data_IF_450923491771
#
_entry.id   IF_450923491771
#
_cell.length_a   1.000
_cell.length_b   1.000
_cell.length_c   1.000
_cell.angle_alpha   90.00
_cell.angle_beta   90.00
_cell.angle_gamma   90.00
#
_symmetry.space_group_name_H-M   'P 1'
#
loop_
_entity.id
_entity.type
_entity.pdbx_description
1 polymer ?
#
# COMPACT_ATOMS: atom_id res chain seq x y z
N UNK A 1 -10.74 8.21 -13.61
CA UNK A 1 -11.13 7.30 -12.39
C UNK A 1 -9.65 6.85 -12.20
N UNK A 2 -8.76 7.85 -11.28
CA UNK A 2 -7.46 7.00 -11.15
C UNK A 2 -7.11 5.86 -10.76
N UNK A 3 -6.45 5.20 -11.07
CA UNK A 3 -5.63 3.54 -10.70
C UNK A 3 -4.34 4.08 -9.67
N UNK A 4 -4.32 3.21 -8.24
CA UNK A 4 -3.03 3.48 -7.62
C UNK A 4 -2.76 1.76 -7.67
N UNK A 5 -1.07 1.29 -8.06
CA UNK A 5 -0.43 -0.06 -7.85
C UNK A 5 0.50 0.56 -7.02
N UNK A 6 0.64 -0.63 -5.84
CA UNK A 6 2.13 -0.58 -4.73
C UNK A 6 2.35 -1.78 -4.52
N UNK A 7 3.71 -1.89 -3.91
CA UNK A 7 4.22 -3.08 -3.89
C UNK A 7 5.26 -2.81 -3.03
N UNK A 8 5.34 -3.92 -1.81
CA UNK A 8 6.56 -3.72 -1.03
C UNK A 8 7.56 -4.81 -1.00
N UNK A 9 8.63 -4.50 -1.58
CA UNK A 9 10.00 -5.34 -1.59
C UNK A 9 10.13 -5.38 -0.04
N UNK A 10 11.03 -6.68 0.70
CA UNK A 10 11.37 -6.81 1.74
C UNK A 10 13.48 -8.10 1.86
N UNK A 11 14.14 -7.35 1.87
CA UNK A 11 15.12 -8.08 2.18
C UNK A 11 15.47 -9.29 3.49
N UNK A 12 14.63 -9.89 3.32
CA UNK A 12 14.53 -10.79 4.68
C UNK A 12 12.86 -10.95 5.32
N UNK A 13 13.23 -11.66 6.40
CA UNK A 13 11.50 -11.45 7.05
C UNK A 13 11.94 -11.78 8.54
N UNK A 14 12.28 -11.15 9.81
CA UNK A 14 12.41 -9.20 9.17
C UNK A 14 13.62 -8.83 8.23
N UNK A 15 13.27 -7.73 7.44
CA UNK A 15 14.45 -6.97 6.73
C UNK A 15 14.47 -6.05 5.99
N UNK A 16 15.25 -5.22 5.74
CA UNK A 16 15.14 -4.30 4.99
C UNK A 16 14.02 -3.66 4.12
N UNK A 17 13.19 -3.36 4.24
CA UNK A 17 11.91 -3.22 3.31
C UNK A 17 11.62 -1.62 2.39
N UNK A 18 11.19 -1.66 1.49
CA UNK A 18 11.05 -0.11 0.66
C UNK A 18 9.85 -0.77 0.28
N UNK A 19 9.06 0.10 -0.22
CA UNK A 19 8.17 0.30 -1.37
C UNK A 19 7.84 1.17 -2.51
N UNK A 20 7.28 0.89 -3.84
CA UNK A 20 7.13 1.90 -4.61
C UNK A 20 5.35 1.96 -4.60
N UNK A 21 5.15 2.77 -5.07
CA UNK A 21 3.51 3.55 -5.69
C UNK A 21 3.60 3.78 -7.30
N UNK A 22 2.47 3.74 -7.65
CA UNK A 22 2.42 3.98 -8.90
C UNK A 22 0.77 4.52 -9.10
N UNK A 23 0.98 6.02 -9.40
CA UNK A 23 -0.67 6.58 -9.25
C UNK A 23 -0.76 6.92 -11.02
N UNK A 24 -1.65 6.22 -11.78
CA UNK A 24 -2.05 6.78 -12.66
C UNK A 24 -3.70 7.54 -12.91
N UNK A 25 -3.19 8.81 -13.49
CA UNK A 25 -4.36 9.54 -13.59
C UNK A 25 -4.74 9.60 -15.11
N UNK A 26 -6.08 10.48 -15.79
CA UNK A 26 -6.20 10.41 -17.29
C UNK A 26 -4.97 11.44 -17.74
N UNK A 27 -4.36 12.41 -17.29
CA UNK A 27 -3.18 13.03 -17.55
C UNK A 27 -2.15 12.54 -17.56
N UNK A 28 -1.46 12.38 -16.33
CA UNK A 28 -0.55 12.39 -15.43
C UNK A 28 -0.37 10.47 -14.90
N UNK A 29 1.05 10.46 -14.63
CA UNK A 29 1.30 9.07 -14.26
C UNK A 29 2.46 9.79 -13.09
N UNK A 30 2.49 9.09 -11.72
CA UNK A 30 3.25 9.60 -10.93
C UNK A 30 3.87 8.62 -10.19
N UNK A 31 4.77 8.13 -9.83
CA UNK A 31 5.65 7.20 -9.34
C UNK A 31 6.35 7.67 -7.63
N UNK A 32 6.09 7.23 -6.53
CA UNK A 32 6.45 7.25 -5.21
C UNK A 32 7.25 6.13 -5.00
N UNK A 33 8.39 6.46 -4.30
CA UNK A 33 9.33 5.55 -3.39
C UNK A 33 9.90 5.77 -2.30
N UNK A 34 9.51 4.62 -1.26
CA UNK A 34 9.87 4.69 -0.02
C UNK A 34 10.42 4.06 0.67
N UNK A 35 11.46 3.88 1.40
CA UNK A 35 11.99 3.48 2.51
C UNK A 35 11.34 3.54 3.67
N UNK A 36 10.97 1.79 3.95
CA UNK A 36 10.18 1.42 5.47
C UNK A 36 10.84 1.07 5.98
N UNK A 37 12.03 1.08 6.55
CA UNK A 37 12.81 0.36 7.80
C UNK A 37 12.94 -0.88 7.51
N UNK A 38 13.07 -1.28 8.74
CA UNK A 38 12.98 -2.63 8.87
C UNK A 38 11.74 -3.40 9.63
N UNK A 39 10.84 -4.55 8.36
CA UNK A 39 9.58 -4.95 8.80
C UNK A 39 9.94 -6.42 8.00
N UNK A 40 8.72 -7.09 8.71
CA UNK A 40 8.60 -8.27 7.92
C UNK A 40 7.53 -8.03 6.54
N UNK A 41 7.21 -9.32 5.99
CA UNK A 41 6.58 -9.22 4.51
C UNK A 41 5.21 -8.58 5.07
N UNK A 42 4.46 -8.69 5.30
CA UNK A 42 3.33 -8.36 5.81
C UNK A 42 3.04 -6.74 5.98
N UNK A 43 3.92 -6.51 7.18
CA UNK A 43 3.84 -5.18 7.65
C UNK A 43 4.46 -4.41 6.22
N UNK A 44 5.46 -5.02 5.54
CA UNK A 44 6.04 -4.35 4.65
C UNK A 44 4.66 -3.96 3.61
N UNK A 45 3.69 -4.67 3.35
CA UNK A 45 2.70 -4.63 2.73
C UNK A 45 1.81 -3.31 3.09
N UNK A 46 1.34 -3.79 4.50
CA UNK A 46 0.31 -2.25 4.99
C UNK A 46 1.03 -1.21 4.74
N UNK A 47 1.82 -1.05 5.38
CA UNK A 47 2.48 0.06 5.01
C UNK A 47 3.11 0.81 3.79
N UNK A 48 3.19 0.19 2.65
CA UNK A 48 3.20 0.37 1.46
C UNK A 48 1.44 0.90 0.97
N UNK A 49 0.18 0.27 1.27
CA UNK A 49 -0.65 0.54 1.11
C UNK A 49 -1.10 1.89 1.69
N UNK A 50 -0.81 2.08 3.16
CA UNK A 50 -0.97 3.03 3.64
C UNK A 50 -0.09 4.52 3.00
N UNK A 51 1.11 4.01 2.83
CA UNK A 51 1.55 5.26 1.95
C UNK A 51 1.31 5.47 0.78
N UNK A 52 0.65 4.61 0.04
CA UNK A 52 -0.28 4.75 -1.35
C UNK A 52 -1.41 5.54 -1.15
N UNK A 53 -2.26 5.70 -0.06
CA UNK A 53 -3.36 6.34 -0.06
C UNK A 53 -2.71 7.78 0.78
N UNK A 54 -1.77 8.15 1.63
CA UNK A 54 -0.77 9.33 1.71
C UNK A 54 -0.65 9.88 0.14
N UNK A 55 -0.25 9.07 -0.36
CA UNK A 55 0.41 9.83 -1.63
C UNK A 55 -1.21 10.49 -2.79
N UNK A 56 -2.54 9.44 -2.85
CA UNK A 56 -3.68 10.02 -3.20
C UNK A 56 -3.94 11.15 -2.80
N UNK A 57 -4.19 10.77 -1.36
CA UNK A 57 -4.46 12.10 -0.38
C UNK A 57 -3.94 13.53 -0.96
N UNK A 58 -2.18 13.41 -0.74
CA UNK A 58 -1.93 14.57 -1.15
C UNK A 58 -2.03 14.89 -2.69
N UNK A 59 -1.93 14.21 -3.53
CA UNK A 59 -2.63 14.18 -5.21
C UNK A 59 -4.25 15.16 -4.94
N UNK A 60 -4.89 15.07 -4.08
CA UNK A 60 -6.36 14.98 -4.25
C UNK A 60 -7.23 14.52 -5.17
N UNK A 61 -6.78 13.10 -5.34
CA UNK A 61 -7.55 12.20 -6.01
C UNK A 61 -8.74 11.41 -5.00
N UNK A 62 -10.13 11.98 -4.95
CA UNK A 62 -11.13 11.43 -4.17
C UNK A 62 -11.42 10.14 -5.10
N UNK A 63 -11.08 9.65 -5.78
CA UNK A 63 -11.75 8.37 -6.22
C UNK A 63 -10.67 7.83 -7.23
N UNK A 64 -10.40 6.34 -6.43
CA UNK A 64 -9.26 5.62 -7.09
C UNK A 64 -9.63 4.02 -7.00
N UNK A 65 -8.94 3.38 -8.19
CA UNK A 65 -9.03 1.92 -7.94
C UNK A 65 -7.81 1.74 -7.30
N UNK A 66 -7.91 0.74 -6.64
CA UNK A 66 -6.41 0.33 -5.99
C UNK A 66 -6.42 -0.93 -6.28
N UNK A 67 -5.36 -1.59 -6.69
CA UNK A 67 -4.63 -2.86 -6.96
C UNK A 67 -3.33 -3.38 -6.13
N UNK A 68 -3.86 -4.75 -5.67
CA UNK A 68 -2.54 -4.99 -5.19
C UNK A 68 -2.57 -6.49 -5.39
N UNK A 69 -1.88 -7.30 -5.51
CA UNK A 69 -1.70 -8.99 -5.24
C UNK A 69 -1.56 -9.52 -3.56
N UNK A 70 -1.92 -8.96 -2.65
CA UNK A 70 -1.61 -9.20 -1.50
C UNK A 70 -2.92 -9.30 -0.94
N UNK A 71 -3.55 -10.77 -1.38
CA UNK A 71 -4.93 -11.04 -0.90
C UNK A 71 -5.06 -10.97 0.50
N UNK A 72 -3.94 -11.05 1.53
CA UNK A 72 -4.21 -10.35 2.84
C UNK A 72 -4.64 -9.12 3.11
N UNK A 73 -4.48 -8.24 2.28
CA UNK A 73 -4.67 -5.92 2.54
C UNK A 73 -6.21 -6.65 1.14
N UNK A 74 -6.55 -7.16 0.38
CA UNK A 74 -7.46 -7.47 -0.21
C UNK A 74 -8.40 -8.18 0.40
N UNK A 75 -8.40 -9.24 1.11
CA UNK A 75 -9.43 -9.70 2.08
C UNK A 75 -9.83 -8.64 3.12
N UNK A 76 -8.94 -8.11 3.65
CA UNK A 76 -9.19 -7.05 4.68
C UNK A 76 -10.02 -5.94 4.83
N UNK A 77 -9.29 -5.24 3.51
CA UNK A 77 -10.19 -4.06 3.13
C UNK A 77 -11.52 -4.32 3.02
N UNK A 78 -11.85 -5.16 1.51
CA UNK A 78 -12.92 -5.41 1.06
C UNK A 78 -14.16 -6.37 2.37
N UNK A 79 -13.49 -7.09 3.52
CA UNK A 79 -14.45 -7.62 4.72
C UNK A 79 -14.46 -6.46 5.62
N UNK A 80 -14.37 -5.49 5.41
CA UNK A 80 -13.53 -4.44 7.02
C UNK A 80 -13.20 -4.94 8.22
N UNK A 81 -12.52 -6.12 7.66
CA UNK A 81 -12.07 -7.44 9.21
C UNK A 81 -10.59 -7.59 9.16
N UNK A 82 -10.07 -7.55 9.95
CA UNK A 82 -8.24 -7.85 9.99
C UNK A 82 -8.61 -9.57 10.58
N UNK A 83 -7.53 -10.51 10.18
CA UNK A 83 -7.07 -11.48 11.04
C UNK A 83 -6.30 -11.31 12.23
N UNK A 84 -5.61 -10.69 11.86
CA UNK A 84 -4.09 -10.28 13.17
C UNK A 84 -4.62 -9.36 13.54
N UNK A 85 -4.66 -9.03 14.81
CA UNK A 85 -4.77 -8.01 15.81
C UNK A 85 -3.36 -6.38 15.66
N UNK A 86 -2.41 -6.78 15.15
CA UNK A 86 -1.11 -6.13 14.68
C UNK A 86 -1.76 -5.16 13.58
N UNK A 87 -2.43 -5.44 12.66
CA UNK A 87 -2.95 -5.08 11.36
C UNK A 87 -4.33 -4.24 12.06
N UNK A 88 -5.17 -4.30 12.85
CA UNK A 88 -5.97 -3.10 13.25
C UNK A 88 -6.21 -2.16 13.59
N UNK A 89 -4.70 -1.33 13.77
CA UNK A 89 -4.66 0.30 12.86
C UNK A 89 -4.99 0.53 12.06
N UNK A 90 -4.36 -0.39 11.14
CA UNK A 90 -4.93 0.05 9.50
C UNK A 90 -6.35 -0.04 8.81
N UNK A 91 -7.45 -0.39 9.50
CA UNK A 91 -8.74 -0.27 9.33
C UNK A 91 -9.82 0.66 10.25
#
# INVERSE_FOLDING_TARGET
MAKIYFDAATGGNPGLSSCAVVIVTEDERYVFEKNLGILDNHSAEWAAFEFALHCAIDLKIDNALVFTDSKLIEDSVNREQVKNDKFKPYL
#
